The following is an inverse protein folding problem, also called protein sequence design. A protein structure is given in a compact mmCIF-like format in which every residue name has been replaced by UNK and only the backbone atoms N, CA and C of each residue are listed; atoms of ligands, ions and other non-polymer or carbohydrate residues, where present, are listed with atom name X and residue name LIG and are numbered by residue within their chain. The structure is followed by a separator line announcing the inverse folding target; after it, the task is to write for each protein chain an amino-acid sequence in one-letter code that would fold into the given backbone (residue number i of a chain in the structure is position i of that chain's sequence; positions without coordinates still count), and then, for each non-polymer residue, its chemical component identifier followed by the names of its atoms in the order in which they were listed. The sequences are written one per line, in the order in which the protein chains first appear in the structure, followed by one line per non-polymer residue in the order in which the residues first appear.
data_IF_659019809372
#
_entry.id   IF_659019809372
#
_cell.length_a   1.000
_cell.length_b   1.000
_cell.length_c   1.000
_cell.angle_alpha   90.00
_cell.angle_beta   90.00
_cell.angle_gamma   90.00
#
_symmetry.space_group_name_H-M   'P 1'
#
loop_
_entity.id
_entity.type
_entity.pdbx_description
1 polymer ?
#
# COMPACT_ATOMS: atom_id res chain seq x y z
N UNK A 1 -11.29 37.46 2.52
CA UNK A 1 -9.98 36.39 2.56
C UNK A 1 -10.44 35.80 3.70
N UNK A 2 -10.24 33.86 3.90
CA UNK A 2 -10.41 33.50 5.08
C UNK A 2 -9.20 33.10 5.21
N UNK A 3 -8.81 33.31 6.63
CA UNK A 3 -7.31 33.24 7.16
C UNK A 3 -7.22 31.50 7.90
N UNK A 4 -6.29 30.85 7.59
CA UNK A 4 -6.25 29.67 7.83
C UNK A 4 -6.33 29.41 9.68
N UNK A 5 -6.70 28.37 10.20
CA UNK A 5 -6.59 28.52 11.57
C UNK A 5 -5.08 27.57 11.35
N UNK A 6 -4.46 27.86 13.06
CA UNK A 6 -3.21 27.34 13.06
C UNK A 6 -3.22 26.00 12.80
N UNK A 7 -4.26 24.99 13.20
CA UNK A 7 -4.24 23.38 12.52
C UNK A 7 -4.10 23.55 11.41
N UNK A 8 -4.72 24.27 10.52
CA UNK A 8 -5.01 24.32 9.17
C UNK A 8 -3.75 24.55 8.18
N UNK A 9 -2.51 25.54 8.90
CA UNK A 9 -1.31 25.48 8.50
C UNK A 9 -0.79 23.95 8.64
N UNK A 10 -0.89 23.70 9.97
CA UNK A 10 -0.05 22.30 10.53
C UNK A 10 -0.60 21.34 9.63
N UNK A 11 -1.77 21.10 9.57
CA UNK A 11 -2.04 20.07 8.33
C UNK A 11 -1.26 20.14 7.34
N UNK A 12 -1.22 21.42 6.54
CA UNK A 12 -0.79 21.63 5.13
C UNK A 12 0.79 21.25 5.43
N UNK A 13 1.49 21.32 6.48
CA UNK A 13 3.00 21.05 6.68
C UNK A 13 2.85 19.64 6.70
N UNK A 14 2.22 19.08 7.15
CA UNK A 14 1.99 17.42 7.20
C UNK A 14 1.58 16.56 6.36
N UNK A 15 1.12 17.64 5.39
CA UNK A 15 0.47 16.95 3.96
C UNK A 15 2.02 16.69 2.99
N UNK A 16 2.54 18.18 3.05
CA UNK A 16 4.06 17.86 2.26
C UNK A 16 4.99 16.87 3.36
N UNK A 17 5.28 16.95 4.23
CA UNK A 17 5.76 15.78 4.70
C UNK A 17 5.15 14.22 4.82
N UNK A 18 4.36 13.98 4.58
CA UNK A 18 3.63 12.91 3.50
C UNK A 18 3.57 12.60 2.37
N UNK A 19 3.84 13.43 1.50
CA UNK A 19 4.22 13.15 0.30
C UNK A 19 5.53 12.93 0.19
N UNK A 20 6.57 13.71 0.45
CA UNK A 20 8.01 13.02 0.93
C UNK A 20 7.97 11.85 1.56
N UNK A 21 7.67 11.77 2.40
CA UNK A 21 7.62 9.95 2.86
C UNK A 21 7.21 9.41 2.16
N UNK A 22 5.76 9.21 1.28
CA UNK A 22 5.32 8.41 0.35
C UNK A 22 6.46 8.02 -0.80
N UNK A 23 7.15 9.16 -1.93
CA UNK A 23 7.97 8.81 -2.32
C UNK A 23 9.53 8.40 -1.53
N UNK A 24 9.79 8.54 -0.28
CA UNK A 24 11.21 7.56 0.25
C UNK A 24 10.77 6.18 0.56
N UNK A 25 9.45 6.01 0.81
CA UNK A 25 8.99 4.53 1.05
C UNK A 25 8.50 3.81 -0.14
N UNK A 26 8.43 4.55 -0.97
CA UNK A 26 8.32 4.00 -2.36
C UNK A 26 10.20 3.47 -2.93
N UNK A 27 10.87 4.06 -3.16
CA UNK A 27 12.14 3.80 -2.84
C UNK A 27 12.72 2.67 -2.13
N UNK A 28 12.63 3.16 -0.87
CA UNK A 28 12.77 2.15 -0.42
C UNK A 28 12.52 0.29 -0.40
N UNK A 29 10.90 0.47 -0.99
CA UNK A 29 9.99 -0.86 -1.55
C UNK A 29 10.81 -0.95 -2.51
N UNK A 30 11.20 -0.50 -3.96
CA UNK A 30 11.94 -0.70 -4.92
C UNK A 30 13.37 -1.25 -4.65
N UNK A 31 14.19 -0.68 -3.56
CA UNK A 31 15.32 -1.69 -3.39
C UNK A 31 15.15 -2.84 -2.16
N UNK A 32 14.07 -3.31 -1.69
CA UNK A 32 13.87 -4.16 -0.89
C UNK A 32 13.20 -5.27 -1.85
N UNK A 33 12.38 -5.29 -3.28
CA UNK A 33 12.13 -5.92 -3.83
C UNK A 33 12.95 -6.12 -5.09
N UNK A 34 14.08 -5.61 -5.12
CA UNK A 34 14.88 -5.56 -6.63
C UNK A 34 15.99 -6.77 -6.53
N UNK A 35 16.30 -7.38 -5.32
CA UNK A 35 16.71 -8.92 -5.10
C UNK A 35 15.72 -9.97 -5.74
N UNK A 36 14.06 -9.66 -5.44
CA UNK A 36 13.23 -10.82 -6.12
C UNK A 36 12.80 -10.97 -7.10
N UNK A 37 13.17 -9.83 -8.49
CA UNK A 37 12.67 -9.45 -9.55
C UNK A 37 11.54 -8.85 -9.28
N UNK A 38 10.87 -8.42 -8.39
CA UNK A 38 9.70 -8.03 -8.08
C UNK A 38 9.84 -6.28 -8.03
N UNK A 39 9.27 -5.66 -8.46
CA UNK A 39 9.14 -4.09 -8.68
C UNK A 39 8.09 -3.76 -6.84
N UNK A 40 8.25 -2.38 -6.46
CA UNK A 40 7.88 -2.28 -5.60
C UNK A 40 6.35 -2.04 -5.27
N UNK A 41 5.67 -1.79 -6.85
CA UNK A 41 3.81 -1.52 -7.13
C UNK A 41 3.48 -2.84 -7.18
N UNK A 42 4.22 -4.22 -7.64
CA UNK A 42 4.01 -5.10 -7.68
C UNK A 42 4.35 -6.09 -6.53
N UNK A 43 4.78 -6.04 -5.63
CA UNK A 43 4.72 -6.50 -4.25
C UNK A 43 3.49 -5.76 -3.57
N UNK A 44 3.33 -4.37 -3.45
CA UNK A 44 2.26 -3.82 -2.66
C UNK A 44 0.69 -4.76 -3.37
N UNK A 45 0.64 -4.77 -4.44
CA UNK A 45 -0.25 -5.66 -5.55
C UNK A 45 -0.74 -6.68 -4.70
N UNK A 46 0.58 -7.56 -4.75
CA UNK A 46 0.32 -8.84 -3.91
C UNK A 46 0.43 -8.72 -2.34
N UNK A 47 0.85 -7.52 -2.16
CA UNK A 47 0.94 -7.24 -0.77
C UNK A 47 -1.04 -7.26 -0.23
N UNK A 48 -1.66 -6.69 -0.88
CA UNK A 48 -2.84 -6.55 -0.56
C UNK A 48 -3.48 -7.56 -0.39
N UNK A 49 -3.49 -8.81 -1.19
CA UNK A 49 -4.34 -9.92 -1.42
C UNK A 49 -3.55 -11.17 -0.90
N UNK A 50 -2.55 -10.97 -0.02
CA UNK A 50 -1.90 -11.65 1.34
C UNK A 50 -3.16 -12.62 2.14
N UNK A 51 -3.74 -11.62 3.03
CA UNK A 51 -4.19 -11.88 3.68
C UNK A 51 -6.34 -12.62 3.30
N UNK A 52 -6.70 -12.12 1.94
CA UNK A 52 -7.78 -12.06 0.95
C UNK A 52 -7.69 -11.97 0.14
N UNK A 53 -8.54 -12.68 -1.17
CA UNK A 53 -8.38 -12.19 -2.15
C UNK A 53 -9.36 -10.87 -2.12
N UNK A 54 -9.11 -9.91 -3.09
CA UNK A 54 -9.56 -8.74 -3.25
C UNK A 54 -9.97 -8.32 -4.92
N UNK A 55 -11.45 -7.51 -4.84
CA UNK A 55 -11.21 -6.40 -6.38
C UNK A 55 -10.46 -6.13 -6.68
N UNK A 56 -9.83 -5.86 -7.76
CA UNK A 56 -9.04 -4.85 -8.23
C UNK A 56 -9.58 -3.27 -7.77
N UNK A 57 -10.67 -3.00 -7.36
CA UNK A 57 -11.30 -1.78 -7.13
C UNK A 57 -11.07 -1.60 -5.53
N UNK A 58 -11.17 -2.40 -4.79
CA UNK A 58 -10.60 -2.35 -3.66
C UNK A 58 -9.08 -2.42 -3.18
N UNK A 59 -8.63 -3.55 -4.26
CA UNK A 59 -6.96 -2.99 -4.17
C UNK A 59 -6.57 -1.87 -4.48
N UNK A 60 -7.20 -1.01 -5.30
CA UNK A 60 -6.72 0.42 -5.94
C UNK A 60 -7.09 1.21 -4.61
N UNK A 61 -8.72 0.92 -3.88
CA UNK A 61 -8.97 2.08 -2.75
C UNK A 61 -7.67 2.21 -1.80
N UNK A 62 -7.00 0.41 -1.40
CA UNK A 62 -6.45 0.26 -0.07
C UNK A 62 -4.93 1.25 -0.58
N UNK A 63 -4.62 0.69 -1.85
CA UNK A 63 -3.20 1.34 -2.03
C UNK A 63 -3.39 2.66 -2.49
N UNK A 64 -4.31 3.47 -2.47
CA UNK A 64 -4.59 4.70 -2.97
C UNK A 64 -3.93 4.44 -4.28
N UNK A 65 -4.20 3.99 -5.12
CA UNK A 65 -3.39 3.39 -6.77
C UNK A 65 -4.71 3.64 -7.90
N UNK A 66 -4.33 4.27 -9.15
CA UNK A 66 -5.79 4.62 -9.91
C UNK A 66 -6.21 2.87 -10.64
N UNK A 67 -7.30 2.85 -10.58
CA UNK A 67 -7.49 1.20 -10.87
C UNK A 67 -6.84 0.89 -12.11
N UNK A 68 -6.55 1.60 -13.32
CA UNK A 68 -6.26 0.81 -14.84
C UNK A 68 -4.72 0.36 -14.38
N UNK A 69 -3.99 1.16 -13.06
CA UNK A 69 -2.46 1.00 -12.41
C UNK A 69 -2.50 -0.49 -12.32
N UNK A 70 -3.42 -0.93 -11.25
CA UNK A 70 -3.53 -2.23 -10.45
C UNK A 70 -3.97 -3.13 -11.49
N UNK A 71 -5.11 -2.50 -12.20
CA UNK A 71 -5.72 -3.82 -13.12
C UNK A 71 -4.49 -4.48 -13.86
N UNK A 72 -2.95 -3.34 -14.88
CA UNK A 72 -2.27 -3.81 -15.47
C UNK A 72 -1.18 -4.51 -14.65
N UNK A 73 -1.33 -4.37 -13.12
CA UNK A 73 -0.05 -4.90 -12.50
C UNK A 73 -0.84 -6.78 -11.86
N UNK A 74 -2.15 -6.38 -11.71
CA UNK A 74 -2.59 -7.73 -11.29
C UNK A 74 -2.59 -8.64 -12.46
N UNK A 75 -2.85 -8.15 -13.88
CA UNK A 75 -2.88 -9.03 -14.95
C UNK A 75 -1.18 -9.19 -15.46
N UNK A 76 -0.33 -8.68 -15.22
CA UNK A 76 1.10 -9.20 -15.28
C UNK A 76 1.19 -10.12 -13.81
N UNK A 77 1.36 -9.82 -12.81
CA UNK A 77 1.23 -10.94 -11.56
C UNK A 77 0.07 -11.96 -11.99
N UNK A 78 -0.77 -12.12 -12.63
CA UNK A 78 -1.27 -13.22 -12.92
C UNK A 78 -0.94 -14.33 -14.31
N UNK A 79 -0.26 -13.60 -15.28
CA UNK A 79 0.29 -14.11 -16.03
C UNK A 79 1.75 -15.00 -16.08
N UNK A 80 2.17 -13.82 -15.37
CA UNK A 80 3.42 -15.03 -14.38
C UNK A 80 3.03 -15.62 -12.98
N UNK A 81 2.12 -16.38 -13.37
CA UNK A 81 1.33 -17.00 -11.82
C UNK A 81 1.79 -16.58 -10.54
N UNK A 82 1.63 -15.68 -10.18
CA UNK A 82 2.36 -15.09 -9.13
C UNK A 82 1.08 -14.97 -8.28
N UNK A 83 -0.48 -14.66 -9.19
CA UNK A 83 -1.53 -14.10 -8.45
C UNK A 83 -2.75 -15.29 -9.97
N UNK A 84 -4.13 -15.27 -9.59
CA UNK A 84 -5.08 -15.36 -10.33
C UNK A 84 -6.35 -14.86 -9.92
N UNK A 85 -6.74 -14.69 -11.08
CA UNK A 85 -8.19 -14.55 -10.77
C UNK A 85 -8.93 -15.48 -10.60
N UNK A 86 -10.18 -15.37 -9.43
CA UNK A 86 -11.38 -16.39 -9.28
C UNK A 86 -12.54 -15.41 -9.13
N UNK A 87 -13.17 -16.35 -9.53
CA UNK A 87 -15.03 -15.59 -9.15
C UNK A 87 -15.47 -15.10 -7.92
N UNK A 88 -15.68 -13.82 -8.50
CA UNK A 88 -16.68 -13.32 -7.19
C UNK A 88 -18.01 -13.89 -7.18
N UNK A 89 -18.63 -14.44 -6.16
CA UNK A 89 -19.63 -14.67 -5.77
C UNK A 89 -21.15 -13.61 -5.52
N UNK A 90 -20.25 -12.09 -5.30
CA UNK A 90 -21.25 -11.27 -5.13
C UNK A 90 -21.14 -10.53 -6.29
N UNK A 91 -20.30 -10.12 -7.26
CA UNK A 91 -20.12 -9.03 -8.33
C UNK A 91 -19.39 -10.19 -9.41
N UNK A 92 -20.00 -11.06 -10.80
CA UNK A 92 -19.94 -12.09 -11.71
C UNK A 92 -18.78 -11.06 -12.21
N UNK A 93 -19.07 -9.74 -12.28
CA UNK A 93 -17.84 -8.96 -13.58
C UNK A 93 -16.50 -8.63 -12.63
N UNK A 94 -16.73 -8.51 -11.42
CA UNK A 94 -15.69 -7.96 -10.59
C UNK A 94 -15.34 -9.31 -9.89
N UNK A 95 -13.89 -9.84 -10.65
CA UNK A 95 -13.39 -11.12 -10.26
C UNK A 95 -12.03 -10.96 -8.87
N UNK A 96 -12.33 -11.78 -8.07
CA UNK A 96 -11.45 -11.25 -7.03
C UNK A 96 -9.68 -11.90 -7.93
N UNK A 97 -8.83 -11.13 -7.16
CA UNK A 97 -7.27 -11.93 -7.63
C UNK A 97 -6.83 -12.16 -6.04
N UNK A 98 -6.56 -13.19 -6.26
CA UNK A 98 -5.92 -14.16 -5.17
C UNK A 98 -4.25 -14.52 -5.65
N UNK A 99 -3.70 -14.58 -4.22
CA UNK A 99 -1.90 -14.58 -4.27
C UNK A 99 -1.60 -16.27 -4.19
N UNK A 100 -1.03 -16.87 -5.57
CA UNK A 100 -0.60 -18.25 -5.56
C UNK A 100 0.75 -18.37 -4.49
N UNK A 101 0.82 -19.90 -4.47
CA UNK A 101 1.64 -20.15 -3.18
C UNK A 101 3.15 -19.88 -4.11
N UNK A 102 3.20 -19.55 -5.64
CA UNK A 102 4.92 -18.90 -6.16
C UNK A 102 4.53 -17.09 -5.71
N UNK A 103 3.51 -16.62 -5.83
CA UNK A 103 3.47 -15.32 -5.36
C UNK A 103 4.00 -15.62 -3.37
N UNK A 104 3.11 -16.04 -3.04
CA UNK A 104 3.70 -16.11 -1.66
C UNK A 104 5.06 -16.12 -1.31
N UNK A 105 5.82 -17.31 -1.97
CA UNK A 105 7.27 -17.45 -1.50
C UNK A 105 7.94 -16.33 -1.84
N UNK A 106 7.47 -15.72 -3.02
CA UNK A 106 8.15 -14.21 -4.07
C UNK A 106 8.25 -13.02 -2.75
N UNK A 107 6.85 -12.88 -1.70
CA UNK A 107 6.76 -12.17 -0.92
C UNK A 107 7.33 -12.47 0.03
N UNK A 108 7.47 -13.69 1.03
CA UNK A 108 8.01 -13.89 1.66
C UNK A 108 9.35 -13.86 1.90
N UNK A 109 10.15 -14.16 0.57
CA UNK A 109 12.27 -13.55 0.08
C UNK A 109 12.42 -12.01 0.30
N UNK A 110 10.78 -11.04 0.21
CA UNK A 110 11.24 -9.84 0.42
C UNK A 110 10.80 -9.83 1.86
N UNK A 111 10.24 -10.34 2.69
CA UNK A 111 9.85 -10.15 4.28
C UNK A 111 10.98 -9.65 5.44
N UNK A 112 12.09 -10.94 4.96
CA UNK A 112 13.45 -11.26 5.28
C UNK A 112 13.85 -9.53 5.77
N UNK A 113 14.00 -8.97 4.33
CA UNK A 113 14.70 -8.01 4.07
C UNK A 113 13.62 -6.66 4.84
N UNK A 114 12.03 -6.68 4.54
CA UNK A 114 11.53 -5.44 5.38
C UNK A 114 11.61 -5.85 6.82
N UNK A 115 11.97 -6.96 7.58
CA UNK A 115 11.82 -6.90 8.63
C UNK A 115 13.06 -6.39 9.41
N UNK A 116 14.38 -6.08 8.57
CA UNK A 116 15.58 -5.54 8.69
C UNK A 116 15.74 -4.17 8.74
N UNK A 117 14.95 -4.09 7.49
CA UNK A 117 14.91 -2.21 6.83
C UNK A 117 13.45 -1.96 7.95
N UNK A 118 13.01 -2.33 9.05
CA UNK A 118 11.96 -1.63 9.42
C UNK A 118 12.32 -1.64 11.25
N UNK A 119 13.33 -2.65 11.88
CA UNK A 119 14.23 -2.55 12.66
C UNK A 119 15.07 -1.21 12.55
N UNK A 120 15.60 -1.16 11.59
CA UNK A 120 17.06 -0.11 10.75
C UNK A 120 16.22 1.46 11.65
N UNK A 121 14.69 1.86 10.83
CA UNK A 121 14.20 2.78 10.34
C UNK A 121 13.44 3.60 11.66
N UNK A 122 13.29 2.18 12.47
CA UNK A 122 12.17 2.18 13.51
C UNK A 122 13.51 2.38 15.17
N UNK A 123 14.98 2.40 14.81
CA UNK A 123 15.85 2.81 15.88
C UNK A 123 15.60 3.78 16.29
N UNK A 124 15.52 3.42 18.05
CA UNK A 124 15.99 4.41 19.42
C UNK A 124 14.34 5.29 18.91
N UNK A 125 13.42 5.43 18.35
CA UNK A 125 12.26 5.40 18.20
C UNK A 125 11.29 5.23 19.46
N UNK A 126 10.29 5.90 19.64
CA UNK A 126 8.93 5.23 20.82
C UNK A 126 7.89 4.45 19.86
N UNK A 127 7.71 3.19 20.25
CA UNK A 127 6.47 2.77 20.01
C UNK A 127 4.93 3.30 19.73
N UNK A 128 5.07 3.76 21.01
CA UNK A 128 3.50 4.47 21.45
C UNK A 128 3.37 5.97 20.52
N UNK A 129 4.29 6.43 19.94
CA UNK A 129 4.41 7.92 19.11
C UNK A 129 4.26 7.54 18.08
N UNK A 130 4.94 6.25 17.20
CA UNK A 130 4.16 5.69 16.28
C UNK A 130 3.16 4.75 15.98
N UNK A 131 2.41 4.56 16.87
CA UNK A 131 1.05 4.19 17.30
C UNK A 131 0.04 5.51 17.08
N UNK A 132 0.60 6.61 17.76
CA UNK A 132 0.04 7.58 17.66
C UNK A 132 -0.07 8.68 16.13
N UNK A 133 0.90 8.06 15.81
CA UNK A 133 1.17 8.62 14.33
C UNK A 133 0.20 7.90 13.35
N UNK A 134 -0.09 6.44 13.58
CA UNK A 134 -0.57 6.05 12.67
C UNK A 134 -2.04 6.17 12.48
N UNK A 135 -2.67 6.15 13.72
CA UNK A 135 -3.67 6.34 14.38
C UNK A 135 -4.73 8.13 13.72
N UNK A 136 -3.47 8.81 14.08
CA UNK A 136 -3.77 10.41 13.12
C UNK A 136 -3.74 10.11 11.95
N UNK A 137 -2.90 9.55 11.02
CA UNK A 137 -3.15 9.29 9.57
C UNK A 137 -4.33 8.51 8.85
N UNK A 138 -4.56 7.61 9.79
CA UNK A 138 -6.03 6.82 9.57
C UNK A 138 -6.73 7.75 9.53
N UNK A 139 -7.41 8.67 10.47
CA UNK A 139 -8.23 9.37 10.67
C UNK A 139 -8.14 10.54 9.54
N UNK A 140 -6.95 10.96 9.35
CA UNK A 140 -7.17 11.85 8.31
C UNK A 140 -7.09 11.53 6.86
N UNK A 141 -7.09 9.98 6.32
CA UNK A 141 -7.28 9.45 5.06
C UNK A 141 -9.06 9.43 5.78
N UNK A 142 -9.72 9.02 6.57
CA UNK A 142 -11.20 8.97 6.48
C UNK A 142 -11.62 10.22 5.97
N UNK A 143 -11.31 11.20 6.27
CA UNK A 143 -11.68 12.53 6.07
C UNK A 143 -11.54 13.16 5.21
N UNK A 144 -10.24 13.05 4.42
CA UNK A 144 -9.96 13.57 3.27
C UNK A 144 -10.92 12.96 2.08
N UNK A 145 -11.29 11.29 2.09
CA UNK A 145 -11.93 10.28 1.42
C UNK A 145 -13.53 10.79 1.49
N UNK A 146 -14.07 11.07 2.95
CA UNK A 146 -15.30 11.73 2.95
C UNK A 146 -15.53 13.37 2.32
N UNK A 147 -14.39 14.19 3.05
CA UNK A 147 -14.66 15.68 2.53
C UNK A 147 -14.50 15.54 0.62
N UNK A 148 -13.71 14.96 -0.04
CA UNK A 148 -13.76 14.63 -0.98
C UNK A 148 -15.09 14.67 -2.27
N UNK A 149 -16.21 14.24 -1.47
CA UNK A 149 -17.49 14.11 -1.88
C UNK A 149 -18.18 15.15 -2.37
#
# INVERSE_FOLDING_TARGET
MTTRTEAANVLTELVLAVFRMNGSFLDAADRLAAPTGLTAARWQVLGAVLKEPKSVADIARDMGLARQSVQRLADILAAEGLAAYADNPAHRRAKLLSITDAGRAAVKNIGTRQHVWANRVSEGMDADALKASLDLLRTLTERVEAGGS
#
